data_IF_403784275433
#
_entry.id   IF_403784275433
#
_cell.length_a   1.000
_cell.length_b   1.000
_cell.length_c   1.000
_cell.angle_alpha   90.00
_cell.angle_beta   90.00
_cell.angle_gamma   90.00
#
_symmetry.space_group_name_H-M   'P 1'
#
loop_
_entity.id
_entity.type
_entity.pdbx_description
1 polymer ?
#
# COMPACT_ATOMS: atom_id res chain seq x y z
N UNK A 1 -18.64 -38.93 35.40
CA UNK A 1 -18.62 -38.19 33.83
C UNK A 1 -17.62 -36.86 33.81
N UNK A 2 -16.53 -36.60 33.86
CA UNK A 2 -16.16 -35.07 34.09
C UNK A 2 -15.55 -34.72 33.04
N UNK A 3 -16.39 -33.27 32.70
CA UNK A 3 -16.68 -32.49 31.65
C UNK A 3 -15.15 -31.79 31.85
N UNK A 4 -14.19 -32.15 30.88
CA UNK A 4 -13.12 -31.14 30.22
C UNK A 4 -13.56 -29.91 29.44
N UNK A 5 -13.18 -29.08 30.01
CA UNK A 5 -13.24 -27.70 29.96
C UNK A 5 -12.01 -27.59 28.83
N UNK A 6 -12.28 -26.87 27.46
CA UNK A 6 -11.05 -26.91 26.64
C UNK A 6 -11.00 -25.25 26.73
N UNK A 7 -9.60 -25.09 27.26
CA UNK A 7 -9.06 -23.51 27.32
C UNK A 7 -9.37 -22.91 25.65
N UNK A 8 -10.45 -21.53 25.52
CA UNK A 8 -10.09 -20.59 24.61
C UNK A 8 -8.87 -20.01 24.57
N UNK A 9 -8.00 -20.42 23.66
CA UNK A 9 -6.71 -19.68 23.16
C UNK A 9 -7.32 -18.57 22.51
N UNK A 10 -7.45 -17.68 23.68
CA UNK A 10 -7.80 -15.67 23.28
C UNK A 10 -6.57 -15.35 22.42
N UNK A 11 -6.52 -15.23 21.34
CA UNK A 11 -5.13 -15.33 20.84
C UNK A 11 -4.91 -13.42 21.10
N UNK A 12 -4.30 -12.80 22.11
CA UNK A 12 -3.91 -12.15 22.01
C UNK A 12 -3.27 -11.44 21.03
N UNK A 13 -3.84 -10.22 19.96
CA UNK A 13 -2.83 -9.42 19.36
C UNK A 13 -2.78 -8.41 20.28
N UNK A 14 -1.32 -8.58 20.81
CA UNK A 14 -0.54 -7.41 21.53
C UNK A 14 -0.65 -6.23 20.78
N UNK A 15 -1.23 -5.26 20.34
CA UNK A 15 -1.53 -3.93 20.15
C UNK A 15 -0.29 -3.74 21.14
N UNK A 16 1.60 -3.70 20.71
CA UNK A 16 2.54 -3.63 21.03
C UNK A 16 2.10 -1.93 21.22
N UNK A 17 1.27 -1.34 21.84
CA UNK A 17 2.33 0.08 22.42
C UNK A 17 3.28 0.04 22.45
N UNK A 18 4.24 0.52 21.25
CA UNK A 18 5.67 0.64 21.59
C UNK A 18 5.60 2.20 22.26
N UNK A 19 5.69 2.39 23.41
CA UNK A 19 6.04 3.84 23.95
C UNK A 19 7.41 3.44 23.36
N UNK A 20 7.09 4.19 22.44
CA UNK A 20 8.28 5.05 21.42
C UNK A 20 8.41 5.86 22.22
N UNK A 21 9.77 6.33 23.23
CA UNK A 21 10.45 7.65 23.01
C UNK A 21 9.62 8.78 22.02
N UNK A 22 9.69 9.74 21.86
CA UNK A 22 9.01 10.71 20.90
C UNK A 22 10.37 11.20 20.92
N UNK A 23 11.46 10.13 19.85
CA UNK A 23 12.06 11.12 18.79
C UNK A 23 11.49 11.83 18.13
N UNK A 24 11.49 13.23 17.74
CA UNK A 24 10.53 14.66 17.10
C UNK A 24 10.85 13.82 15.49
N UNK A 25 9.63 12.98 15.52
CA UNK A 25 9.78 12.65 13.63
C UNK A 25 9.33 14.55 13.47
N UNK A 26 9.78 14.76 11.99
CA UNK A 26 9.18 15.47 11.29
C UNK A 26 7.77 15.41 10.71
N UNK A 27 7.22 15.77 10.71
CA UNK A 27 5.58 15.64 10.71
C UNK A 27 4.95 16.42 9.35
N UNK A 28 3.96 15.76 8.74
CA UNK A 28 3.93 16.19 7.66
C UNK A 28 2.11 15.99 7.34
N UNK A 29 1.39 17.04 7.27
CA UNK A 29 0.06 16.07 6.85
C UNK A 29 -0.12 15.86 5.19
N UNK A 30 -0.86 15.40 4.91
CA UNK A 30 -0.71 15.10 3.40
C UNK A 30 -2.44 14.65 3.04
N UNK A 31 -3.03 14.79 1.78
CA UNK A 31 -3.80 14.14 0.85
C UNK A 31 -3.23 13.41 -0.21
N UNK A 32 -3.74 11.68 -0.11
CA UNK A 32 -3.80 11.08 -1.11
C UNK A 32 -4.74 10.69 -1.85
N UNK A 33 -4.89 10.73 -3.08
CA UNK A 33 -6.03 10.10 -3.80
C UNK A 33 -5.72 9.28 -4.77
N UNK A 34 -6.77 7.99 -4.76
CA UNK A 34 -6.27 6.80 -5.98
C UNK A 34 -7.77 6.53 -6.51
N UNK A 35 -7.25 6.55 -8.38
CA UNK A 35 -8.34 6.00 -8.64
C UNK A 35 -7.54 4.85 -9.74
N UNK A 36 -8.55 4.01 -9.73
CA UNK A 36 -8.15 2.57 -10.10
C UNK A 36 -8.82 1.74 -11.08
N UNK A 37 -8.61 1.28 -11.90
CA UNK A 37 -9.89 0.05 -13.03
C UNK A 37 -9.04 -0.71 -13.12
N UNK A 38 -9.24 -2.39 -13.20
CA UNK A 38 -9.37 -3.13 -13.09
C UNK A 38 -9.82 -4.10 -14.79
N UNK A 39 -9.69 -4.66 -15.77
CA UNK A 39 -10.17 -5.43 -16.74
C UNK A 39 -9.52 -6.60 -16.89
N UNK A 40 -10.93 -7.37 -17.22
CA UNK A 40 -10.43 -9.01 -17.68
C UNK A 40 -10.19 -8.87 -19.15
N UNK A 41 -9.03 -9.50 -19.71
CA UNK A 41 -8.60 -9.18 -21.36
C UNK A 41 -9.32 -10.53 -21.29
N UNK A 42 -9.90 -11.86 -21.14
CA UNK A 42 -10.04 -12.56 -21.33
C UNK A 42 -9.27 -13.85 -20.75
N UNK A 43 -9.36 -15.40 -21.31
CA UNK A 43 -8.34 -16.29 -20.53
C UNK A 43 -8.28 -16.19 -19.17
N UNK A 44 -6.93 -15.90 -18.50
CA UNK A 44 -6.79 -15.85 -17.14
C UNK A 44 -5.55 -14.39 -17.12
N UNK A 45 -5.88 -13.54 -18.05
CA UNK A 45 -5.36 -12.14 -18.22
C UNK A 45 -5.93 -11.37 -17.76
N UNK A 46 -5.22 -9.86 -16.80
CA UNK A 46 -6.16 -8.91 -16.79
C UNK A 46 -5.07 -7.94 -16.74
N UNK A 47 -6.00 -6.66 -17.01
CA UNK A 47 -5.05 -5.34 -16.85
C UNK A 47 -5.81 -4.29 -15.53
N UNK A 48 -4.14 -3.66 -14.97
CA UNK A 48 -5.14 -2.89 -13.84
C UNK A 48 -3.99 -1.84 -14.46
N UNK A 49 -4.89 -0.27 -14.49
CA UNK A 49 -4.47 0.83 -13.92
C UNK A 49 -4.69 1.47 -13.11
N UNK A 50 -3.76 1.90 -12.31
CA UNK A 50 -3.97 3.22 -11.19
C UNK A 50 -3.18 4.07 -11.15
N UNK A 51 -3.85 5.47 -10.60
CA UNK A 51 -3.12 7.04 -10.75
C UNK A 51 -3.39 6.88 -9.18
N UNK A 52 -2.61 8.01 -8.81
CA UNK A 52 -2.31 8.21 -7.62
C UNK A 52 -1.89 9.80 -7.70
N UNK A 53 -3.06 10.71 -6.98
CA UNK A 53 -2.35 11.90 -6.84
C UNK A 53 -1.96 12.56 -5.18
N UNK A 54 -0.54 12.80 -4.95
CA UNK A 54 -0.09 13.26 -4.02
C UNK A 54 0.43 14.52 -3.32
N UNK A 55 -0.42 15.17 -2.26
CA UNK A 55 -0.51 16.18 -1.60
C UNK A 55 0.04 16.45 -0.45
N UNK A 56 0.44 17.78 -0.07
CA UNK A 56 1.57 17.40 1.11
C UNK A 56 1.24 19.26 1.12
N UNK A 57 1.57 19.28 2.54
CA UNK A 57 1.72 20.51 3.27
C UNK A 57 2.95 21.33 3.39
N UNK A 58 4.23 20.27 3.55
CA UNK A 58 4.99 20.79 3.56
C UNK A 58 6.26 20.71 2.01
N UNK A 59 5.28 20.80 1.12
CA UNK A 59 6.01 20.53 -0.25
C UNK A 59 4.59 21.32 -0.92
N UNK A 60 3.74 22.44 -0.03
CA UNK A 60 3.34 23.24 -1.13
C UNK A 60 2.13 22.62 -2.07
N UNK A 61 1.66 21.88 -1.94
CA UNK A 61 0.17 21.10 -2.51
C UNK A 61 0.89 19.99 -3.37
N UNK A 62 0.59 20.13 -4.73
CA UNK A 62 1.16 18.79 -5.03
C UNK A 62 2.12 18.04 -5.32
N UNK A 63 2.80 17.17 -4.93
CA UNK A 63 4.01 16.95 -5.13
C UNK A 63 4.60 15.44 -6.12
N UNK A 64 3.53 14.35 -6.09
CA UNK A 64 3.28 13.52 -6.74
C UNK A 64 2.44 12.90 -7.50
N UNK A 65 2.37 12.40 -9.00
CA UNK A 65 1.35 11.54 -9.58
C UNK A 65 2.05 10.54 -10.15
N UNK A 66 1.59 9.24 -9.54
CA UNK A 66 2.12 7.91 -10.06
C UNK A 66 1.21 7.10 -10.86
N UNK A 67 1.37 6.82 -12.03
CA UNK A 67 1.05 5.93 -12.69
C UNK A 67 0.99 4.76 -12.82
N UNK A 68 0.40 3.65 -12.54
CA UNK A 68 1.25 2.25 -12.50
C UNK A 68 0.07 1.37 -13.40
N UNK A 69 0.76 0.81 -14.64
CA UNK A 69 0.00 -0.15 -15.44
C UNK A 69 0.52 -1.37 -15.45
N UNK A 70 -0.41 -2.57 -14.80
CA UNK A 70 0.33 -4.11 -14.65
C UNK A 70 -0.88 -4.95 -15.77
N UNK A 71 -0.10 -5.96 -16.08
CA UNK A 71 -0.39 -6.74 -16.71
C UNK A 71 -0.29 -8.30 -16.22
N UNK A 72 -1.51 -8.41 -15.32
CA UNK A 72 -1.96 -9.70 -14.82
C UNK A 72 -1.95 -11.32 -15.70
N UNK A 73 -1.34 -11.97 -14.44
CA UNK A 73 -1.71 -13.37 -15.13
C UNK A 73 -2.72 -14.28 -13.97
N UNK A 74 -3.74 -14.91 -13.78
CA UNK A 74 -4.56 -15.34 -12.26
C UNK A 74 -4.06 -16.83 -12.15
N UNK A 75 -3.49 -17.22 -11.80
CA UNK A 75 -2.58 -18.67 -11.53
C UNK A 75 -4.32 -19.44 -11.13
N UNK A 76 -4.65 -19.04 -10.14
CA UNK A 76 -5.90 -19.48 -9.30
C UNK A 76 -6.91 -18.48 -8.95
N UNK A 77 -7.77 -19.20 -7.80
CA UNK A 77 -8.73 -18.12 -7.71
C UNK A 77 -8.10 -17.41 -6.81
N UNK A 78 -7.38 -17.25 -5.79
CA UNK A 78 -6.52 -16.80 -5.13
C UNK A 78 -5.61 -16.01 -5.58
N UNK A 79 -5.17 -16.48 -6.15
CA UNK A 79 -3.24 -16.26 -6.48
C UNK A 79 -3.19 -15.18 -8.30
N UNK A 80 -2.76 -14.38 -8.33
CA UNK A 80 -2.53 -13.40 -9.75
C UNK A 80 -1.12 -13.27 -9.22
N UNK A 81 -0.39 -12.91 -10.69
CA UNK A 81 1.50 -12.56 -10.89
C UNK A 81 0.74 -11.80 -11.62
N UNK A 82 1.83 -10.26 -11.56
CA UNK A 82 1.42 -9.35 -12.39
C UNK A 82 3.37 -8.57 -12.89
N UNK A 83 3.20 -8.33 -13.78
CA UNK A 83 4.47 -7.60 -14.18
C UNK A 83 4.03 -6.29 -14.78
N UNK A 84 4.68 -4.85 -15.21
CA UNK A 84 4.11 -3.54 -15.37
C UNK A 84 5.06 -2.40 -14.74
N UNK A 85 4.42 -1.45 -15.17
CA UNK A 85 5.67 -0.21 -15.42
C UNK A 85 4.81 0.95 -14.41
N UNK A 86 5.61 1.75 -13.86
CA UNK A 86 5.44 3.11 -12.97
C UNK A 86 6.41 4.57 -13.78
N UNK A 87 5.12 5.25 -14.26
CA UNK A 87 5.45 6.42 -14.80
C UNK A 87 5.45 8.05 -13.23
N UNK A 88 6.08 8.64 -12.75
CA UNK A 88 5.96 9.06 -11.38
C UNK A 88 7.15 10.04 -11.79
N UNK A 89 6.08 11.26 -12.37
CA UNK A 89 6.63 12.77 -12.00
C UNK A 89 6.61 13.06 -10.65
N UNK A 90 7.53 13.68 -10.38
CA UNK A 90 7.19 14.71 -9.12
C UNK A 90 6.82 16.15 -8.76
N UNK A 91 6.71 16.86 -8.11
CA UNK A 91 6.16 18.19 -8.21
C UNK A 91 6.92 18.72 -7.25
N UNK A 92 7.26 20.79 -7.02
CA UNK A 92 7.66 21.06 -5.96
C UNK A 92 7.17 22.23 -6.53
N UNK A 93 5.80 23.11 -5.18
CA UNK A 93 5.07 24.24 -5.49
C UNK A 93 4.48 24.24 -7.35
N UNK A 94 4.39 23.54 -7.43
CA UNK A 94 3.22 23.82 -8.48
C UNK A 94 4.32 22.86 -9.72
N UNK A 95 5.40 23.28 -9.96
CA UNK A 95 6.68 22.91 -11.14
C UNK A 95 7.09 21.33 -11.21
N UNK A 96 7.23 20.61 -12.18
CA UNK A 96 7.66 19.10 -12.48
C UNK A 96 9.38 19.62 -12.03
N UNK A 97 9.67 18.25 -10.95
CA UNK A 97 11.26 18.43 -10.67
C UNK A 97 11.93 17.46 -10.72
N UNK A 98 11.41 16.11 -11.29
CA UNK A 98 12.07 14.84 -11.09
C UNK A 98 10.85 13.81 -11.73
N UNK A 99 11.31 12.65 -12.85
CA UNK A 99 11.00 11.70 -13.17
C UNK A 99 11.73 10.73 -12.17
N UNK A 100 10.47 9.78 -11.77
CA UNK A 100 11.27 8.45 -11.13
C UNK A 100 10.81 7.32 -12.76
N UNK A 101 10.53 6.74 -12.62
CA UNK A 101 10.19 5.03 -13.70
C UNK A 101 10.75 4.03 -12.77
N UNK A 102 10.06 3.20 -12.83
CA UNK A 102 9.76 1.68 -12.18
C UNK A 102 9.32 0.85 -13.12
N UNK A 103 10.27 -0.71 -12.85
CA UNK A 103 9.42 -2.01 -13.89
C UNK A 103 9.15 -3.03 -12.13
N UNK A 104 8.01 -3.25 -11.81
CA UNK A 104 6.88 -3.81 -11.20
C UNK A 104 6.69 -5.26 -11.73
N UNK A 105 7.46 -5.97 -10.78
CA UNK A 105 6.86 -7.73 -10.21
C UNK A 105 5.94 -7.59 -9.32
N UNK A 106 4.64 -8.55 -9.12
CA UNK A 106 4.36 -8.40 -7.63
C UNK A 106 3.01 -10.09 -8.03
N UNK A 107 3.08 -10.23 -6.89
CA UNK A 107 2.36 -11.69 -6.25
C UNK A 107 1.20 -11.43 -5.35
N UNK A 108 -0.12 -11.55 -5.79
CA UNK A 108 -1.42 -11.00 -5.00
C UNK A 108 -1.61 -12.40 -4.49
N UNK A 109 -2.35 -12.53 -3.47
CA UNK A 109 -2.72 -13.78 -3.08
C UNK A 109 -4.05 -13.31 -1.88
N UNK A 110 -5.34 -13.53 -2.72
CA UNK A 110 -6.49 -12.70 -2.19
C UNK A 110 -7.19 -13.86 -0.70
N UNK A 111 -7.96 -13.31 0.04
CA UNK A 111 -8.46 -14.14 1.13
C UNK A 111 -7.59 -15.14 1.28
N UNK A 112 -6.61 -15.48 1.69
CA UNK A 112 -5.83 -16.83 2.26
C UNK A 112 -5.79 -17.11 2.92
N UNK A 113 -6.71 -16.57 4.09
CA UNK A 113 -6.75 -16.78 5.45
C UNK A 113 -8.60 -15.98 5.78
N UNK A 114 -8.73 -16.79 6.82
CA UNK A 114 -9.80 -16.03 7.47
C UNK A 114 -9.85 -15.75 9.08
N UNK A 115 -10.10 -14.82 9.66
CA UNK A 115 -9.53 -14.44 11.25
C UNK A 115 -11.06 -13.99 11.76
N UNK A 116 -11.92 -14.97 12.62
CA UNK A 116 -12.66 -13.97 12.85
C UNK A 116 -14.02 -13.86 11.41
N UNK A 117 -14.14 -12.79 11.90
CA UNK A 117 -15.45 -12.36 10.48
C UNK A 117 -15.11 -11.93 9.26
N UNK A 118 -13.30 -11.69 9.95
CA UNK A 118 -12.27 -11.01 8.31
C UNK A 118 -11.75 -12.17 7.14
N UNK A 119 -11.22 -11.31 5.99
CA UNK A 119 -10.24 -12.05 5.64
C UNK A 119 -9.04 -11.54 5.63
N UNK A 120 -8.15 -12.23 5.26
CA UNK A 120 -6.60 -11.83 5.29
C UNK A 120 -5.96 -11.86 3.56
N UNK A 121 -5.40 -10.70 3.13
CA UNK A 121 -5.30 -11.08 1.88
C UNK A 121 -3.67 -10.16 1.84
N UNK A 122 -2.54 -10.96 1.03
CA UNK A 122 -1.15 -10.58 1.22
C UNK A 122 -0.80 -10.28 -0.20
N UNK A 123 0.69 -9.54 -0.62
CA UNK A 123 0.92 -8.96 -1.68
C UNK A 123 2.62 -9.07 -1.47
N UNK A 124 3.31 -9.47 -2.29
CA UNK A 124 4.49 -9.26 -2.13
C UNK A 124 5.24 -8.58 -3.84
N UNK A 125 5.44 -7.25 -3.78
CA UNK A 125 6.31 -6.78 -4.80
C UNK A 125 7.73 -6.33 -4.81
N UNK A 126 8.27 -6.61 -6.02
CA UNK A 126 9.26 -6.25 -6.00
C UNK A 126 9.59 -5.13 -7.16
N UNK A 127 10.59 -4.63 -6.73
CA UNK A 127 10.45 -2.75 -7.29
C UNK A 127 12.24 -2.74 -8.32
N UNK A 128 12.10 -2.50 -9.74
CA UNK A 128 13.56 -1.55 -10.09
C UNK A 128 13.17 -0.68 -10.14
N UNK A 129 13.85 0.87 -9.66
CA UNK A 129 13.72 2.10 -10.11
C UNK A 129 14.58 3.01 -10.19
N UNK A 130 14.45 3.59 -10.76
CA UNK A 130 15.19 4.54 -12.30
C UNK A 130 14.79 5.93 -12.02
N UNK A 131 15.60 6.91 -11.38
CA UNK A 131 15.67 8.58 -10.99
C UNK A 131 16.22 9.12 -12.07
N UNK A 132 15.93 9.96 -12.48
CA UNK A 132 16.06 10.96 -13.80
C UNK A 132 17.07 11.78 -12.60
N UNK A 133 18.80 12.51 -13.69
CA UNK A 133 19.31 12.50 -12.89
C UNK A 133 20.49 11.83 -11.44
N UNK A 134 19.77 10.54 -11.62
CA UNK A 134 20.16 9.49 -10.32
C UNK A 134 21.03 8.25 -11.42
N UNK A 135 22.05 8.32 -10.20
CA UNK A 135 22.94 6.85 -10.45
C UNK A 135 22.53 5.49 -9.80
N UNK A 136 22.55 4.58 -11.03
CA UNK A 136 22.80 3.05 -10.80
C UNK A 136 20.83 2.84 -11.20
N UNK A 137 20.28 1.29 -10.78
CA UNK A 137 19.05 1.02 -10.64
C UNK A 137 18.75 0.57 -8.56
N UNK A 138 18.29 1.52 -8.21
CA UNK A 138 17.11 1.13 -6.81
C UNK A 138 16.52 -0.46 -6.81
N UNK A 139 16.96 -0.60 -6.07
CA UNK A 139 16.29 -2.80 -6.00
C UNK A 139 15.43 -1.97 -4.63
N UNK A 140 13.80 -2.89 -4.62
CA UNK A 140 13.21 -2.36 -3.52
C UNK A 140 12.18 -3.57 -3.51
N UNK A 141 12.16 -4.27 -2.38
CA UNK A 141 10.45 -5.41 -2.15
C UNK A 141 9.79 -4.63 -1.48
N UNK A 142 8.44 -4.60 -1.17
CA UNK A 142 7.38 -4.38 -0.73
C UNK A 142 6.11 -5.50 -0.16
N UNK A 143 6.83 -6.33 0.64
CA UNK A 143 5.42 -7.40 1.57
C UNK A 143 4.14 -6.44 1.66
N UNK A 144 2.89 -6.58 1.55
CA UNK A 144 1.94 -6.22 2.35
C UNK A 144 0.64 -7.29 2.72
N UNK A 145 0.63 -6.48 3.65
CA UNK A 145 -0.94 -7.38 4.53
C UNK A 145 -1.96 -6.58 4.27
N UNK A 146 -3.06 -7.38 4.33
CA UNK A 146 -4.31 -6.22 4.20
C UNK A 146 -5.25 -7.53 5.02
N UNK A 147 -6.28 -6.89 6.02
CA UNK A 147 -7.37 -7.24 7.09
C UNK A 147 -7.92 -6.80 6.67
N UNK A 148 -9.47 -7.25 5.55
CA UNK A 148 -10.66 -6.98 5.68
C UNK A 148 -12.06 -7.43 6.45
N UNK A 149 -12.22 -6.94 7.64
CA UNK A 149 -13.37 -6.75 8.78
C UNK A 149 -14.83 -6.48 7.78
N UNK A 150 -15.94 -7.34 7.52
CA UNK A 150 -16.92 -6.56 6.61
C UNK A 150 -17.96 -6.20 8.44
N UNK A 151 -18.31 -4.97 7.97
CA UNK A 151 -19.20 -4.25 8.91
C UNK A 151 -20.71 -4.08 8.32
N UNK A 152 -21.63 -4.73 9.24
CA UNK A 152 -22.79 -5.05 8.71
C UNK A 152 -23.06 -6.44 8.44
N UNK A 153 -24.45 -7.26 7.96
CA UNK A 153 -24.86 -8.18 7.26
C UNK A 153 -24.85 -7.78 6.08
N UNK A 154 -24.81 -7.43 5.15
CA UNK A 154 -25.12 -6.66 3.83
C UNK A 154 -23.94 -7.30 3.31
N UNK A 155 -22.39 -7.14 3.69
CA UNK A 155 -21.13 -7.61 3.12
C UNK A 155 -20.25 -6.57 2.22
N UNK A 156 -21.01 -5.23 2.04
CA UNK A 156 -20.63 -4.29 0.76
C UNK A 156 -19.81 -3.77 1.60
N UNK A 157 -20.13 -3.22 3.01
CA UNK A 157 -18.99 -1.96 3.74
C UNK A 157 -17.82 -2.99 4.52
N UNK A 158 -16.73 -2.65 4.53
CA UNK A 158 -15.44 -3.31 5.49
C UNK A 158 -14.68 -2.37 6.00
N UNK A 159 -14.16 -2.40 7.36
CA UNK A 159 -13.12 -1.76 7.77
C UNK A 159 -11.66 -2.42 7.24
N UNK A 160 -10.99 -2.02 6.67
CA UNK A 160 -9.77 -2.56 5.90
C UNK A 160 -8.37 -2.08 6.79
N UNK A 161 -8.08 -2.45 7.08
CA UNK A 161 -6.19 -2.62 8.66
C UNK A 161 -5.29 -3.33 6.87
N UNK A 162 -4.23 -2.32 6.78
CA UNK A 162 -3.40 -2.80 6.26
C UNK A 162 -2.01 -2.49 6.92
N UNK A 163 -0.86 -2.79 6.16
CA UNK A 163 0.24 -2.74 6.65
C UNK A 163 1.45 -3.14 5.56
N UNK A 164 2.14 -2.33 4.76
CA UNK A 164 3.24 -2.59 3.79
C UNK A 164 4.36 -1.72 4.27
N UNK A 165 5.64 -2.59 4.77
CA UNK A 165 7.17 -1.63 4.71
C UNK A 165 7.67 -2.05 2.79
N UNK A 166 8.83 -0.73 3.22
CA UNK A 166 9.32 -0.65 1.97
C UNK A 166 11.01 -1.29 2.61
N UNK A 167 11.59 -2.07 1.84
CA UNK A 167 12.75 -2.74 2.19
C UNK A 167 13.72 -2.06 0.88
N UNK A 168 14.70 -1.47 1.05
CA UNK A 168 15.52 -1.30 0.20
C UNK A 168 16.49 -2.48 0.13
N UNK A 169 17.10 -3.13 -1.13
CA UNK A 169 17.77 -4.20 -1.50
C UNK A 169 19.21 -3.54 -1.70
N UNK A 170 19.58 -2.45 -2.04
CA UNK A 170 20.80 -1.61 -2.07
C UNK A 170 21.02 -0.39 -1.88
N UNK A 171 21.98 0.18 -1.95
CA UNK A 171 22.12 1.95 -2.13
C UNK A 171 22.03 2.42 -2.93
N UNK A 172 21.65 3.43 -4.13
CA UNK A 172 21.97 4.53 -4.95
C UNK A 172 22.35 6.22 -4.72
N UNK A 173 22.19 7.10 -5.46
CA UNK A 173 22.16 8.24 -5.48
C UNK A 173 20.88 8.61 -4.75
N UNK A 174 19.72 8.09 -5.01
CA UNK A 174 18.74 8.39 -4.72
C UNK A 174 17.71 7.41 -3.93
N UNK A 175 18.52 6.30 -3.15
CA UNK A 175 18.30 5.80 -1.90
C UNK A 175 19.03 5.49 -1.20
N UNK A 176 19.24 6.31 -0.13
CA UNK A 176 20.19 6.34 0.73
C UNK A 176 20.75 5.29 1.74
N UNK A 177 19.89 4.32 1.97
CA UNK A 177 20.02 3.15 2.67
C UNK A 177 19.47 1.63 2.34
N UNK A 178 20.30 1.21 2.63
CA UNK A 178 19.73 -0.64 2.36
C UNK A 178 18.98 -0.85 3.90
N UNK A 179 18.10 -1.81 3.57
CA UNK A 179 16.91 -2.07 4.64
C UNK A 179 15.67 -1.34 4.82
N UNK A 180 15.00 -1.79 6.36
CA UNK A 180 14.05 -0.82 6.06
C UNK A 180 13.68 0.54 6.13
N UNK A 181 13.04 1.22 4.93
CA UNK A 181 12.95 2.61 4.91
C UNK A 181 11.54 2.82 5.12
N UNK A 182 11.01 2.56 5.08
CA UNK A 182 9.48 3.37 5.78
C UNK A 182 8.36 2.09 5.75
N UNK A 183 7.89 2.31 6.50
CA UNK A 183 5.97 1.51 6.67
C UNK A 183 4.77 1.83 6.32
N UNK A 184 4.07 1.90 5.64
CA UNK A 184 2.47 2.14 5.54
C UNK A 184 1.46 1.48 6.59
N UNK A 185 0.99 2.20 7.45
CA UNK A 185 -0.23 1.36 7.85
C UNK A 185 -1.67 2.12 7.60
N UNK A 186 -2.52 1.29 7.22
CA UNK A 186 -4.17 2.45 6.64
C UNK A 186 -4.99 1.64 7.98
N UNK A 187 -6.32 2.43 8.09
CA UNK A 187 -7.23 2.26 8.55
C UNK A 187 -8.28 2.96 7.71
N UNK A 188 -9.02 2.34 6.99
CA UNK A 188 -9.98 2.39 6.06
C UNK A 188 -11.28 2.09 6.10
N UNK A 189 -12.03 2.77 5.50
CA UNK A 189 -13.84 1.87 5.19
C UNK A 189 -13.67 2.27 3.82
N UNK A 190 -13.84 0.78 3.41
CA UNK A 190 -14.38 0.34 1.95
C UNK A 190 -15.54 0.39 1.82
N UNK A 191 -16.60 0.76 0.80
CA UNK A 191 -18.04 0.43 0.10
C UNK A 191 -18.33 0.29 -0.79
N UNK A 192 -18.74 -0.94 -1.75
CA UNK A 192 -19.30 -1.11 -2.88
C UNK A 192 -20.26 -0.43 -3.11
N UNK A 193 -20.56 0.51 -4.00
CA UNK A 193 -21.77 1.14 -4.89
C UNK A 193 -22.37 0.72 -5.38
N UNK A 194 -21.81 -0.09 -5.95
CA UNK A 194 -22.55 -1.21 -6.92
C UNK A 194 -21.79 -2.48 -7.39
N UNK A 195 -22.34 -3.00 -8.56
CA UNK A 195 -20.96 -4.42 -8.93
C UNK A 195 -20.12 -4.25 -9.16
N UNK A 196 -19.48 -3.26 -9.52
CA UNK A 196 -17.94 -3.06 -10.42
C UNK A 196 -17.42 -1.63 -9.62
N UNK A 197 -18.13 -0.71 -8.87
CA UNK A 197 -17.28 -0.06 -7.95
C UNK A 197 -17.50 0.15 -6.83
N UNK A 198 -16.54 0.34 -6.06
CA UNK A 198 -15.72 0.47 -4.74
C UNK A 198 -15.54 1.90 -4.58
N UNK A 199 -15.89 2.21 -3.01
CA UNK A 199 -14.67 3.56 -2.71
C UNK A 199 -14.28 3.25 -1.11
N UNK A 200 -13.25 4.29 -1.07
CA UNK A 200 -12.73 3.86 0.68
C UNK A 200 -12.26 5.29 0.95
N UNK A 201 -12.30 5.41 2.10
CA UNK A 201 -11.83 6.96 2.84
C UNK A 201 -11.30 5.80 4.38
N UNK A 202 -10.05 6.77 4.18
CA UNK A 202 -9.05 6.83 5.65
C UNK A 202 -8.40 7.20 6.32
N UNK A 203 -7.35 6.98 6.97
CA UNK A 203 -6.03 7.19 7.56
C UNK A 203 -5.49 6.62 7.58
N UNK A 204 -4.22 6.95 6.80
CA UNK A 204 -2.59 6.54 6.94
C UNK A 204 -1.59 6.88 7.45
N UNK A 205 -0.86 6.21 8.09
CA UNK A 205 0.51 7.03 8.72
C UNK A 205 1.38 5.96 7.71
N UNK A 206 2.38 7.11 7.27
CA UNK A 206 3.77 6.92 6.81
C UNK A 206 4.60 7.29 7.69
N UNK A 207 5.67 6.45 8.14
CA UNK A 207 7.01 6.00 8.89
C UNK A 207 7.98 6.14 8.37
N UNK A 208 9.16 7.24 8.00
CA UNK A 208 9.72 6.93 7.03
C UNK A 208 10.98 6.78 8.79
N UNK A 209 11.94 5.70 8.07
CA UNK A 209 13.25 5.84 8.55
C UNK A 209 14.48 6.61 7.55
N UNK A 210 15.11 7.31 8.15
CA UNK A 210 16.18 8.18 7.91
C UNK A 210 17.39 7.93 8.47
N UNK A 211 18.17 7.38 7.27
CA UNK A 211 19.95 7.66 7.63
C UNK A 211 20.30 8.64 8.14
N UNK A 212 20.73 9.24 9.26
CA UNK A 212 21.38 9.71 9.58
C UNK A 212 20.80 10.74 10.34
N UNK A 213 19.60 11.11 10.73
CA UNK A 213 18.73 12.27 10.77
C UNK A 213 17.55 11.68 11.34
N UNK A 214 16.44 12.61 12.06
CA UNK A 214 15.62 12.56 12.35
C UNK A 214 14.18 11.64 11.39
N UNK A 215 13.71 10.97 12.21
CA UNK A 215 12.83 9.85 11.44
C UNK A 215 11.41 11.00 10.67
N UNK A 216 10.67 10.25 9.40
CA UNK A 216 9.26 11.30 9.55
C UNK A 216 8.21 10.43 9.96
N UNK A 217 7.20 11.14 9.26
CA UNK A 217 5.75 10.61 9.86
C UNK A 217 4.42 11.60 8.82
N UNK A 218 4.38 11.14 8.36
CA UNK A 218 3.07 11.02 7.50
C UNK A 218 1.74 11.14 7.96
N UNK A 219 1.06 11.83 8.39
CA UNK A 219 -0.43 11.93 8.00
C UNK A 219 -1.12 12.35 7.23
N UNK A 220 -1.78 11.02 6.37
CA UNK A 220 -2.52 10.90 4.99
C UNK A 220 -4.21 10.86 5.23
N UNK A 221 -4.56 11.71 4.79
CA UNK A 221 -5.96 11.61 4.98
C UNK A 221 -6.33 10.93 3.36
N UNK A 222 -6.80 9.41 3.43
CA UNK A 222 -6.67 8.70 2.27
C UNK A 222 -7.96 8.52 1.57
N UNK A 223 -8.39 8.83 0.20
CA UNK A 223 -9.70 8.42 -0.36
C UNK A 223 -9.11 7.79 -1.83
N UNK A 224 -9.49 6.63 -2.05
CA UNK A 224 -9.89 5.66 -3.57
C UNK A 224 -10.99 5.55 -3.73
N UNK A 225 -11.12 5.16 -5.41
CA UNK A 225 -12.12 4.72 -6.23
C UNK A 225 -11.37 3.70 -7.23
N UNK A 226 -12.13 2.56 -7.01
CA UNK A 226 -11.88 1.29 -7.85
C UNK A 226 -12.83 0.83 -8.41
N UNK A 227 -12.27 0.17 -9.84
CA UNK A 227 -13.76 -0.58 -11.15
C UNK A 227 -13.27 -1.96 -11.38
N UNK A 228 -13.83 -2.79 -11.05
CA UNK A 228 -13.89 -3.90 -12.12
C UNK A 228 -14.41 -3.67 -13.13
N UNK A 229 -14.05 -4.19 -14.27
CA UNK A 229 -14.72 -4.44 -15.45
C UNK A 229 -14.49 -5.44 -16.06
#
# INVERSE_FOLDING_TARGET
>A
MKSVSRPSAILMIAAAACTAQQASAREDSQLWTTASATAELGGNFRLSQELVGRFSDNRNGLYEIESNTLLGYRLNKSVTVWAGYTHDPQYAGGDFTIMERRAREQVTVDNFATVGKGKLSARLRAEQRWREGGDGTGWRVRPYLKYALPLGGGGKTNLNLTSEPFINLNTTSFQAKKGLDRVRNLVAVSTKLNKTVTVEAGYLNQHGFVKDGEDTSDHVAHFAISTSL
#
